data_IF_085511869361
#
_entry.id   IF_085511869361
#
_cell.length_a   1.000
_cell.length_b   1.000
_cell.length_c   1.000
_cell.angle_alpha   90.00
_cell.angle_beta   90.00
_cell.angle_gamma   90.00
#
_symmetry.space_group_name_H-M   'P 1'
#
loop_
_entity.id
_entity.type
_entity.pdbx_description
1 polymer ?
#
# COMPACT_ATOMS: atom_id res chain seq x y z
N UNK A 1 -5.48 -30.90 12.33
CA UNK A 1 -5.42 -30.76 11.52
C UNK A 1 -5.78 -28.86 12.12
N UNK A 2 -5.87 -29.22 13.77
CA UNK A 2 -5.31 -27.39 13.95
C UNK A 2 -4.89 -26.64 13.68
N UNK A 3 -3.11 -26.81 13.55
CA UNK A 3 -2.13 -26.52 12.96
C UNK A 3 -1.98 -25.91 11.88
N UNK A 4 -2.91 -26.78 10.77
CA UNK A 4 -3.31 -26.33 9.50
C UNK A 4 -4.23 -24.62 8.98
N UNK A 5 -5.56 -24.89 10.08
CA UNK A 5 -5.82 -23.91 10.14
C UNK A 5 -5.51 -22.70 10.60
N UNK A 6 -3.99 -22.98 11.37
CA UNK A 6 -3.77 -21.71 12.19
C UNK A 6 -2.72 -21.32 11.05
N UNK A 7 -2.09 -22.07 10.49
CA UNK A 7 -0.70 -21.74 9.33
C UNK A 7 -1.92 -20.74 7.87
N UNK A 8 -3.35 -20.99 7.83
CA UNK A 8 -4.72 -21.10 6.97
C UNK A 8 -4.35 -19.52 7.41
N UNK A 9 -5.19 -18.89 8.46
CA UNK A 9 -5.26 -17.66 9.37
C UNK A 9 -4.02 -16.77 9.14
N UNK A 10 -2.68 -17.48 9.41
CA UNK A 10 -1.21 -16.73 9.54
C UNK A 10 -1.42 -16.37 8.17
N UNK A 11 -1.27 -17.35 7.05
CA UNK A 11 -1.40 -16.88 5.22
C UNK A 11 -2.63 -15.50 4.93
N UNK A 12 -3.90 -15.80 5.45
CA UNK A 12 -4.76 -14.94 5.17
C UNK A 12 -4.66 -13.46 5.88
N UNK A 13 -4.34 -13.43 6.66
CA UNK A 13 -3.26 -12.39 7.79
C UNK A 13 -2.50 -11.51 6.95
N UNK A 14 -1.45 -12.35 6.23
CA UNK A 14 0.06 -11.83 5.65
C UNK A 14 -0.79 -11.70 3.99
N UNK A 15 -1.67 -12.13 3.76
CA UNK A 15 -2.28 -11.74 2.39
C UNK A 15 -3.45 -10.09 2.11
N UNK A 16 -3.93 -10.20 3.16
CA UNK A 16 -4.69 -8.81 3.88
C UNK A 16 -3.81 -7.64 3.90
N UNK A 17 -2.23 -7.82 4.76
CA UNK A 17 -1.40 -7.15 4.44
C UNK A 17 -0.45 -6.39 3.11
N UNK A 18 -0.63 -7.78 2.16
CA UNK A 18 0.07 -7.53 0.71
C UNK A 18 -1.14 -6.78 -0.05
N UNK A 19 -2.76 -7.32 -0.15
CA UNK A 19 -3.89 -5.93 -0.75
C UNK A 19 -3.64 -4.77 -0.08
N UNK A 20 -3.39 -4.44 0.79
CA UNK A 20 -3.09 -3.32 1.17
C UNK A 20 -1.40 -2.65 0.67
N UNK A 21 -0.80 -3.39 1.31
CA UNK A 21 0.17 -2.54 0.45
C UNK A 21 0.07 -2.42 -1.13
N UNK A 22 -0.73 -3.50 -1.77
CA UNK A 22 -0.50 -3.07 -2.88
C UNK A 22 -1.85 -1.66 -3.41
N UNK A 23 -2.43 -1.42 -2.75
CA UNK A 23 -3.43 0.13 -2.47
C UNK A 23 -2.67 1.01 -2.82
N UNK A 24 -1.42 0.58 -0.92
CA UNK A 24 -0.42 2.11 -1.06
C UNK A 24 0.49 2.47 -2.14
N UNK A 25 0.54 1.09 -2.84
CA UNK A 25 1.42 1.60 -4.02
C UNK A 25 1.09 2.10 -4.99
N UNK A 26 0.00 1.72 -5.67
CA UNK A 26 -0.86 2.15 -6.10
C UNK A 26 -1.29 3.71 -5.85
N UNK A 27 -1.82 4.32 -4.61
CA UNK A 27 -1.88 5.33 -4.47
C UNK A 27 -0.47 6.40 -5.08
N UNK A 28 0.38 5.73 -5.01
CA UNK A 28 2.26 6.30 -4.45
C UNK A 28 1.92 6.98 -6.19
N UNK A 29 1.46 5.96 -6.82
CA UNK A 29 2.28 5.92 -8.95
C UNK A 29 1.37 7.13 -9.05
N UNK A 30 -0.08 6.84 -8.58
CA UNK A 30 -1.34 8.02 -9.49
C UNK A 30 -0.66 9.33 -9.07
N UNK A 31 -0.22 9.06 -7.65
CA UNK A 31 -0.11 10.89 -6.98
C UNK A 31 1.53 11.69 -7.93
N UNK A 32 1.81 10.12 -8.07
CA UNK A 32 3.08 10.37 -8.83
C UNK A 32 2.99 11.23 -10.12
N UNK A 33 2.15 10.93 -10.88
CA UNK A 33 1.53 10.70 -12.27
C UNK A 33 0.48 12.15 -12.56
N UNK A 34 0.13 12.85 -11.17
CA UNK A 34 -0.49 14.19 -11.11
C UNK A 34 0.35 15.26 -10.72
N UNK A 35 1.98 15.11 -10.74
CA UNK A 35 3.00 16.23 -10.38
C UNK A 35 4.05 15.93 -11.53
N UNK A 36 3.01 16.38 -13.19
CA UNK A 36 3.87 16.82 -13.51
C UNK A 36 3.36 17.32 -14.87
N UNK A 37 4.19 18.63 -15.32
CA UNK A 37 4.47 19.98 -14.53
C UNK A 37 3.86 21.36 -15.46
N UNK A 38 3.46 22.36 -14.48
CA UNK A 38 3.33 23.36 -14.61
C UNK A 38 2.68 24.37 -13.45
N UNK A 39 3.61 24.19 -12.38
CA UNK A 39 3.27 25.33 -12.18
C UNK A 39 4.48 25.34 -10.46
N UNK A 40 5.66 25.44 -10.87
CA UNK A 40 6.52 25.77 -9.77
C UNK A 40 6.21 27.30 -9.38
N UNK A 41 5.59 26.98 -8.36
CA UNK A 41 5.09 28.25 -7.58
C UNK A 41 6.13 28.83 -6.24
N UNK A 42 6.47 29.89 -7.02
CA UNK A 42 7.36 30.65 -6.51
C UNK A 42 7.15 30.58 -4.90
N UNK A 43 7.90 30.07 -3.90
CA UNK A 43 7.69 30.09 -2.43
C UNK A 43 6.26 30.12 -2.32
N UNK A 44 5.99 29.32 -0.91
CA UNK A 44 4.83 29.17 -0.41
C UNK A 44 4.77 30.63 0.53
N UNK A 45 5.52 31.46 0.44
CA UNK A 45 5.72 32.54 1.62
C UNK A 45 4.68 33.58 0.96
N UNK A 46 4.07 34.49 1.70
CA UNK A 46 3.37 35.67 0.97
C UNK A 46 4.10 36.61 0.20
N UNK A 47 4.26 36.66 -0.64
CA UNK A 47 5.22 37.61 -1.79
C UNK A 47 4.06 39.08 -2.02
N UNK A 48 4.53 40.17 -1.65
CA UNK A 48 3.60 41.51 -2.14
C UNK A 48 4.57 41.96 -3.39
N UNK A 49 4.19 42.83 -4.44
CA UNK A 49 4.56 43.06 -5.34
C UNK A 49 5.53 44.44 -4.71
N UNK A 50 6.32 45.39 -5.36
CA UNK A 50 6.66 46.58 -5.49
C UNK A 50 5.92 47.42 -5.28
N UNK A 51 4.77 47.59 -5.42
CA UNK A 51 3.09 48.24 -5.38
C UNK A 51 2.71 48.22 -4.04
N UNK A 52 3.03 47.00 -3.53
CA UNK A 52 2.26 46.65 -2.03
C UNK A 52 0.80 45.73 -2.38
N UNK A 53 0.92 45.30 -3.83
CA UNK A 53 -0.05 44.02 -3.94
C UNK A 53 0.35 42.34 -4.07
N UNK A 54 -0.51 42.28 -2.65
CA UNK A 54 -0.36 40.70 -3.05
C UNK A 54 -0.58 39.79 -3.87
N UNK A 55 0.63 39.13 -4.41
CA UNK A 55 0.47 38.43 -5.31
C UNK A 55 -0.55 37.17 -5.23
N UNK A 56 -1.31 36.15 -6.09
CA UNK A 56 -2.43 34.80 -5.51
C UNK A 56 -1.37 34.09 -5.39
N UNK A 57 -1.73 33.54 -3.80
CA UNK A 57 -0.82 32.41 -3.27
C UNK A 57 -1.94 31.25 -3.39
N UNK A 58 -1.52 30.05 -3.30
CA UNK A 58 -2.45 28.62 -4.15
C UNK A 58 -2.96 28.85 -2.71
N UNK A 59 -2.84 29.23 -1.56
CA UNK A 59 -3.94 29.54 -0.67
C UNK A 59 -5.14 29.91 -1.31
N UNK A 60 -4.88 31.45 -1.62
CA UNK A 60 -5.63 32.59 -2.24
C UNK A 60 -6.88 31.83 -2.92
N UNK A 61 -6.93 30.42 -3.26
CA UNK A 61 -8.09 29.46 -4.70
C UNK A 61 -7.96 28.38 -4.06
N UNK A 62 -7.62 27.96 -2.77
CA UNK A 62 -7.84 27.14 -1.87
C UNK A 62 -9.50 26.66 -1.59
N UNK A 63 -10.52 26.02 -2.24
CA UNK A 63 -11.88 26.02 -1.38
C UNK A 63 -12.26 25.21 -0.51
N UNK A 64 -12.21 25.81 0.45
CA UNK A 64 -12.13 24.73 2.27
C UNK A 64 -13.75 24.44 2.06
N UNK A 65 -14.82 24.69 1.51
CA UNK A 65 -15.48 23.75 1.38
C UNK A 65 -16.20 22.97 0.50
N UNK A 66 -15.84 23.27 -0.71
CA UNK A 66 -15.51 21.90 -1.98
C UNK A 66 -14.50 20.81 -1.63
N UNK A 67 -13.68 21.14 -0.21
CA UNK A 67 -12.92 19.88 0.16
C UNK A 67 -13.82 19.23 1.56
N UNK A 68 -14.38 20.30 1.63
CA UNK A 68 -15.30 19.40 3.13
C UNK A 68 -15.79 18.64 2.63
N UNK A 69 -16.93 19.09 1.65
CA UNK A 69 -17.71 18.49 1.04
C UNK A 69 -17.47 16.93 0.38
N UNK A 70 -16.10 16.56 -0.11
CA UNK A 70 -15.48 16.01 -0.56
C UNK A 70 -15.74 14.80 0.82
N UNK A 71 -15.02 15.35 1.56
CA UNK A 71 -14.50 14.15 3.18
C UNK A 71 -16.21 13.84 3.16
N UNK A 72 -17.11 14.47 3.65
CA UNK A 72 -18.16 14.09 3.66
C UNK A 72 -19.35 13.08 2.50
N UNK A 73 -18.79 13.28 1.53
CA UNK A 73 -19.31 12.07 0.64
C UNK A 73 -18.66 11.05 0.69
N UNK A 74 -17.32 10.99 1.25
CA UNK A 74 -16.00 9.71 1.50
C UNK A 74 -16.92 9.29 2.72
N UNK A 75 -17.43 9.85 3.61
CA UNK A 75 -17.54 8.78 4.96
C UNK A 75 -18.61 7.71 4.79
N UNK A 76 -19.56 7.24 4.00
CA UNK A 76 -19.72 6.03 3.60
C UNK A 76 -19.36 4.83 3.42
N UNK A 77 -18.45 4.64 2.82
CA UNK A 77 -17.46 4.21 2.46
C UNK A 77 -15.96 3.97 2.34
N UNK A 78 -15.71 3.36 4.00
CA UNK A 78 -14.54 2.96 4.17
C UNK A 78 -13.18 3.82 4.54
N UNK A 79 -13.24 4.47 6.07
CA UNK A 79 -11.51 4.20 6.49
C UNK A 79 -10.53 4.74 5.71
N UNK A 80 -10.40 5.44 4.76
CA UNK A 80 -9.48 5.89 3.88
C UNK A 80 -8.49 6.82 4.62
N UNK A 81 -7.59 5.94 5.64
CA UNK A 81 -6.24 6.17 5.91
C UNK A 81 -4.95 6.33 4.44
N UNK A 82 -5.48 7.63 4.30
CA UNK A 82 -4.10 8.07 3.38
C UNK A 82 -2.82 7.75 4.01
N UNK A 83 -2.36 6.69 3.32
CA UNK A 83 -0.81 6.27 3.25
C UNK A 83 0.14 7.36 3.13
N UNK A 84 -0.03 7.46 4.31
CA UNK A 84 1.56 8.60 3.81
C UNK A 84 2.54 8.02 4.33
N UNK A 85 2.64 6.68 3.63
CA UNK A 85 3.76 5.64 3.56
C UNK A 85 4.69 6.76 2.22
N UNK A 86 5.77 6.94 2.92
CA UNK A 86 7.17 7.33 2.13
C UNK A 86 7.42 6.04 1.78
N UNK A 87 8.01 5.97 -0.03
CA UNK A 87 8.65 5.03 -1.02
C UNK A 87 9.48 4.46 -0.31
N UNK A 88 10.05 4.85 0.62
CA UNK A 88 11.18 3.84 1.57
C UNK A 88 10.84 3.21 2.54
N UNK A 89 9.39 3.27 3.19
CA UNK A 89 8.40 2.99 3.79
C UNK A 89 7.67 1.69 3.60
N UNK A 90 7.20 1.72 1.88
CA UNK A 90 6.72 0.50 1.36
C UNK A 90 7.68 -0.43 0.75
N UNK A 91 8.66 0.02 0.15
CA UNK A 91 10.23 -0.88 0.15
C UNK A 91 10.20 -1.68 0.96
N UNK A 92 10.43 -1.21 2.88
CA UNK A 92 10.51 -1.95 3.73
C UNK A 92 9.43 -2.81 4.10
N UNK A 93 7.96 -2.62 4.10
CA UNK A 93 7.21 -3.50 3.86
C UNK A 93 6.97 -4.69 2.95
N UNK A 94 7.73 -4.60 1.85
CA UNK A 94 7.56 -5.16 0.65
C UNK A 94 8.56 -6.48 1.05
N UNK A 95 9.67 -6.05 1.95
CA UNK A 95 10.90 -6.94 2.68
C UNK A 95 10.44 -7.82 3.51
N UNK A 96 9.71 -6.97 4.67
CA UNK A 96 9.09 -7.49 5.35
C UNK A 96 8.14 -8.66 5.40
N UNK A 97 6.91 -8.45 4.31
CA UNK A 97 6.43 -9.11 3.79
C UNK A 97 7.15 -10.84 3.15
N UNK A 98 7.85 -10.50 2.26
CA UNK A 98 8.90 -11.52 1.50
C UNK A 98 9.21 -12.50 2.72
N UNK A 99 9.74 -11.84 3.80
CA UNK A 99 10.12 -12.98 4.98
C UNK A 99 9.30 -13.33 5.63
N UNK A 100 7.94 -12.59 5.93
CA UNK A 100 6.83 -13.45 6.49
C UNK A 100 6.18 -14.26 5.48
N UNK A 101 6.53 -14.08 4.46
CA UNK A 101 6.04 -15.66 3.40
C UNK A 101 6.96 -16.88 3.43
N UNK A 102 8.20 -16.15 3.40
CA UNK A 102 9.36 -17.02 3.40
C UNK A 102 8.77 -17.87 5.05
N UNK A 103 8.98 -17.09 5.97
CA UNK A 103 8.75 -17.89 7.56
C UNK A 103 7.64 -19.08 7.10
N UNK A 104 6.30 -18.36 6.81
CA UNK A 104 5.14 -19.54 6.81
C UNK A 104 5.90 -20.69 5.49
N UNK A 105 6.02 -20.66 4.47
CA UNK A 105 6.91 -21.65 3.60
C UNK A 105 8.19 -22.56 4.47
N UNK A 106 9.20 -22.14 5.66
CA UNK A 106 10.03 -22.98 5.94
C UNK A 106 8.87 -23.47 7.29
N UNK A 107 8.02 -22.77 7.79
CA UNK A 107 6.84 -24.25 8.81
C UNK A 107 6.12 -25.17 8.61
N UNK A 108 5.80 -24.76 6.84
CA UNK A 108 5.13 -25.73 6.20
C UNK A 108 5.69 -27.12 5.65
N UNK A 109 7.30 -26.93 5.81
CA UNK A 109 7.81 -28.03 5.50
C UNK A 109 8.26 -28.75 6.59
N UNK A 110 8.04 -28.30 7.93
CA UNK A 110 8.41 -29.00 8.67
C UNK A 110 6.95 -29.63 9.55
N UNK A 111 5.38 -29.60 8.60
CA UNK A 111 4.58 -30.08 8.97
C UNK A 111 4.47 -31.38 7.66
N UNK A 112 4.31 -32.27 9.00
CA UNK A 112 4.02 -33.62 8.30
C UNK A 112 2.61 -34.49 8.90
N UNK A 113 1.94 -35.31 7.88
CA UNK A 113 0.89 -35.62 7.70
C UNK A 113 0.59 -36.33 6.68
N UNK A 114 -0.92 -37.23 6.74
CA UNK A 114 -2.08 -37.78 6.08
C UNK A 114 -1.75 -37.04 5.12
N UNK A 115 -2.47 -37.86 4.06
CA UNK A 115 -3.05 -37.75 2.46
C UNK A 115 -3.73 -36.00 2.24
N UNK A 116 -4.87 -35.52 3.40
CA UNK A 116 -5.34 -34.22 3.85
C UNK A 116 -4.28 -33.25 3.49
N UNK A 117 -3.29 -33.46 4.91
CA UNK A 117 -2.46 -32.79 5.34
C UNK A 117 -1.45 -32.36 4.08
N UNK A 118 -1.49 -33.22 3.42
CA UNK A 118 -0.37 -32.95 2.17
C UNK A 118 -1.08 -32.42 1.02
N UNK A 119 -2.13 -32.30 0.88
CA UNK A 119 -3.06 -31.58 -0.11
C UNK A 119 -3.25 -29.98 0.23
N UNK A 120 -3.63 -29.92 1.14
CA UNK A 120 -3.99 -28.62 1.81
C UNK A 120 -2.43 -27.84 2.09
N UNK A 121 -1.02 -28.53 2.31
CA UNK A 121 0.07 -27.73 2.09
C UNK A 121 0.40 -27.40 1.01
N UNK A 122 0.07 -28.64 -0.02
CA UNK A 122 0.80 -28.42 -1.20
C UNK A 122 -0.27 -27.20 -2.02
N UNK A 123 -1.40 -26.86 -1.94
CA UNK A 123 -2.15 -26.18 -2.33
C UNK A 123 -1.99 -24.39 -1.78
N UNK A 124 -1.57 -24.36 -0.24
CA UNK A 124 -0.97 -23.84 0.35
C UNK A 124 0.61 -22.68 -0.12
N UNK A 125 1.20 -23.97 -0.11
CA UNK A 125 2.84 -23.53 -0.53
C UNK A 125 2.03 -23.32 -2.41
N UNK A 126 1.46 -23.60 -3.16
CA UNK A 126 1.07 -23.39 -4.77
C UNK A 126 1.12 -21.63 -5.03
N UNK A 127 -0.28 -21.44 -3.81
CA UNK A 127 -0.55 -20.11 -3.99
C UNK A 127 0.38 -18.81 -3.08
N UNK A 128 1.07 -19.20 -2.25
CA UNK A 128 2.24 -18.31 -1.96
C UNK A 128 2.86 -18.28 -3.35
N UNK A 129 3.97 -19.41 -3.63
CA UNK A 129 5.01 -19.30 -4.84
C UNK A 129 4.10 -18.81 -5.71
N UNK A 130 3.30 -19.11 -6.23
CA UNK A 130 2.84 -18.95 -7.69
C UNK A 130 2.27 -17.05 -7.72
N UNK A 131 1.29 -17.31 -6.83
CA UNK A 131 0.32 -16.21 -6.80
C UNK A 131 1.41 -14.58 -5.68
N UNK A 132 1.38 -15.12 -4.82
CA UNK A 132 1.68 -13.94 -3.48
C UNK A 132 3.55 -13.21 -3.58
N UNK A 133 4.28 -14.12 -3.80
CA UNK A 133 5.79 -14.04 -4.12
C UNK A 133 5.32 -12.98 -5.26
N UNK A 134 4.84 -13.49 -6.34
CA UNK A 134 5.03 -13.19 -7.73
C UNK A 134 4.15 -11.43 -7.42
N UNK A 135 3.40 -11.03 -7.05
CA UNK A 135 2.93 -10.13 -6.82
C UNK A 135 3.65 -8.99 -6.37
N UNK A 136 4.42 -9.32 -5.00
CA UNK A 136 5.40 -8.81 -4.22
C UNK A 136 6.46 -8.34 -5.16
N UNK A 137 7.43 -9.51 -6.33
CA UNK A 137 7.94 -8.97 -7.02
C UNK A 137 7.90 -7.91 -8.11
N UNK A 138 6.81 -7.88 -8.61
CA UNK A 138 6.23 -7.00 -9.13
C UNK A 138 5.79 -5.44 -8.51
N UNK A 139 5.37 -5.09 -6.97
CA UNK A 139 5.59 -4.18 -6.29
C UNK A 139 6.84 -3.87 -6.02
N UNK A 140 7.73 -4.46 -5.98
CA UNK A 140 8.94 -4.01 -5.70
C UNK A 140 9.56 -3.56 -6.96
N UNK A 141 9.56 -4.07 -8.04
CA UNK A 141 9.91 -3.76 -9.19
C UNK A 141 9.10 -2.07 -9.66
N UNK A 142 7.50 -1.88 -9.60
CA UNK A 142 7.28 -0.39 -9.55
C UNK A 142 8.11 0.26 -8.36
N UNK A 143 8.62 0.02 -7.35
CA UNK A 143 8.82 0.68 -6.12
C UNK A 143 10.32 1.07 -6.39
N UNK A 144 11.02 0.44 -7.17
CA UNK A 144 12.49 0.31 -7.63
C UNK A 144 13.19 1.92 -8.26
#
# INVERSE_FOLDING_TARGET
MHVLSEVQNISDTVVAKLDILEVDVHHLLDSAKADSPNDVPLNSYYHFDSTGKKLKSKWDSYDVDAELDKVDDDTATSALRRPTSSPDQLRRKVGELEHEFEAILAYLDTVRGDEEVRIVRKQLVGAINDTYLVTLDRLKGQLA
#
